data_IF_928621064124
#
_entry.id   IF_928621064124
#
_cell.length_a   1.000
_cell.length_b   1.000
_cell.length_c   1.000
_cell.angle_alpha   90.00
_cell.angle_beta   90.00
_cell.angle_gamma   90.00
#
_symmetry.space_group_name_H-M   'P 1'
#
loop_
_entity.id
_entity.type
_entity.pdbx_description
1 polymer ?
#
# COMPACT_ATOMS: atom_id res chain seq x y z
N UNK A 1 -10.99 -14.92 -10.51
CA UNK A 1 -11.47 -16.25 -10.36
C UNK A 1 -10.90 -17.21 -9.15
N UNK A 2 -8.98 -17.00 -9.02
CA UNK A 2 -8.60 -17.20 -8.17
C UNK A 2 -8.73 -16.38 -6.52
N UNK A 3 -9.40 -15.22 -6.43
CA UNK A 3 -9.62 -14.43 -5.42
C UNK A 3 -10.95 -14.95 -4.66
N UNK A 4 -11.78 -15.64 -5.49
CA UNK A 4 -13.23 -15.86 -4.97
C UNK A 4 -12.86 -17.40 -4.71
N UNK A 5 -12.08 -18.23 -5.38
CA UNK A 5 -12.29 -19.57 -4.89
C UNK A 5 -11.44 -19.56 -3.91
N UNK A 6 -10.07 -18.92 -3.36
CA UNK A 6 -9.75 -18.97 -2.33
C UNK A 6 -10.42 -18.46 -0.77
N UNK A 7 -11.14 -17.53 -1.03
CA UNK A 7 -12.38 -17.09 -0.09
C UNK A 7 -13.43 -18.11 0.05
N UNK A 8 -13.88 -19.11 -0.72
CA UNK A 8 -14.70 -19.86 -0.64
C UNK A 8 -14.01 -21.29 0.11
N UNK A 9 -12.57 -21.27 -0.34
CA UNK A 9 -12.07 -22.37 0.79
C UNK A 9 -11.56 -22.03 1.80
N UNK A 10 -11.32 -20.81 2.56
CA UNK A 10 -11.43 -20.17 3.21
C UNK A 10 -12.74 -19.94 4.07
N UNK A 11 -13.95 -20.54 3.29
CA UNK A 11 -14.97 -20.21 4.43
C UNK A 11 -15.54 -19.06 4.61
N UNK A 12 -14.95 -17.89 3.59
CA UNK A 12 -15.24 -16.59 3.86
C UNK A 12 -16.44 -15.78 3.14
N UNK A 13 -17.12 -15.12 3.11
CA UNK A 13 -17.82 -14.47 2.37
C UNK A 13 -17.61 -12.95 1.75
N UNK A 14 -17.45 -12.48 0.25
CA UNK A 14 -16.70 -11.49 -0.28
C UNK A 14 -17.48 -10.17 0.48
N UNK A 15 -17.32 -9.46 0.58
CA UNK A 15 -17.84 -8.09 1.03
C UNK A 15 -18.50 -7.60 -0.39
N UNK A 16 -19.81 -7.07 -0.46
CA UNK A 16 -20.69 -6.89 -1.49
C UNK A 16 -20.44 -5.24 -1.95
N UNK A 17 -20.47 -4.53 -1.06
CA UNK A 17 -20.17 -3.35 -1.68
C UNK A 17 -18.46 -2.35 -1.21
N UNK A 18 -17.85 -2.85 -2.25
CA UNK A 18 -16.06 -1.99 -1.60
C UNK A 18 -16.55 -1.30 -2.93
N UNK A 19 -15.66 -0.02 -1.84
CA UNK A 19 -15.82 1.11 -2.30
C UNK A 19 -13.61 1.00 -3.54
N UNK A 20 -13.28 0.88 -4.28
CA UNK A 20 -12.16 1.33 -4.91
C UNK A 20 -11.23 2.60 -4.60
N UNK A 21 -10.52 2.79 -3.90
CA UNK A 21 -9.53 3.78 -4.14
C UNK A 21 -8.72 3.98 -5.25
N UNK A 22 -8.52 5.22 -6.18
CA UNK A 22 -7.64 5.13 -6.93
C UNK A 22 -6.52 6.45 -6.65
N UNK A 23 -5.79 6.52 -7.77
CA UNK A 23 -5.02 8.26 -7.21
C UNK A 23 -3.37 7.87 -7.21
N UNK A 24 -2.98 6.48 -6.37
CA UNK A 24 -1.52 5.90 -6.01
C UNK A 24 -0.81 6.11 -7.12
N UNK A 25 -1.31 6.08 -8.55
CA UNK A 25 -0.60 5.73 -10.02
C UNK A 25 -0.26 7.16 -10.18
N UNK A 26 -0.95 8.48 -9.64
CA UNK A 26 -0.78 9.48 -10.32
C UNK A 26 -0.67 10.78 -8.97
N UNK A 27 0.11 9.90 -8.10
CA UNK A 27 0.62 10.86 -6.95
C UNK A 27 0.05 10.79 -6.00
N UNK A 28 -1.70 10.40 -5.73
CA UNK A 28 -2.85 11.00 -4.50
C UNK A 28 -2.67 9.84 -3.92
N UNK A 29 -2.30 9.93 -2.59
CA UNK A 29 -1.72 8.85 -1.75
C UNK A 29 -2.60 9.06 -0.52
N UNK A 30 -2.93 8.25 0.02
CA UNK A 30 -3.75 8.23 1.17
C UNK A 30 -2.33 8.97 2.53
N UNK A 31 -3.32 9.61 3.48
CA UNK A 31 -1.70 10.20 4.79
C UNK A 31 -1.13 9.50 5.50
N UNK A 32 -1.05 8.27 4.68
CA UNK A 32 -0.07 6.67 5.43
C UNK A 32 1.31 6.81 4.60
N UNK A 33 0.95 7.40 3.60
CA UNK A 33 2.34 7.08 2.58
C UNK A 33 3.48 7.72 2.96
N UNK A 34 2.68 9.27 3.38
CA UNK A 34 3.99 10.28 4.14
C UNK A 34 4.78 9.76 5.46
N UNK A 35 4.07 9.02 6.45
CA UNK A 35 4.60 8.39 7.24
C UNK A 35 5.94 7.47 6.56
N UNK A 36 5.18 6.57 5.96
CA UNK A 36 6.25 4.92 5.17
C UNK A 36 7.59 5.69 5.00
N UNK A 37 7.12 7.28 3.68
CA UNK A 37 8.82 7.60 3.25
C UNK A 37 9.11 7.85 4.22
N UNK A 38 8.83 9.19 5.09
CA UNK A 38 9.39 9.78 6.16
C UNK A 38 10.71 9.06 6.72
N UNK A 39 9.77 7.59 7.12
CA UNK A 39 10.70 6.74 7.87
C UNK A 39 11.67 5.85 7.28
N UNK A 40 11.15 5.70 5.95
CA UNK A 40 12.33 4.78 4.91
C UNK A 40 13.31 5.67 4.68
N UNK A 41 13.57 7.12 4.04
CA UNK A 41 14.14 8.25 3.95
C UNK A 41 15.06 8.92 4.69
N UNK A 42 14.48 8.95 6.09
CA UNK A 42 15.42 9.46 7.12
C UNK A 42 17.14 9.63 7.13
N UNK A 43 17.38 8.73 7.27
CA UNK A 43 19.42 8.26 7.23
C UNK A 43 19.36 8.65 5.43
N UNK A 44 18.78 8.29 4.62
CA UNK A 44 19.26 8.88 2.90
C UNK A 44 18.93 10.71 2.77
N UNK A 45 18.11 11.12 3.31
CA UNK A 45 17.97 12.67 3.12
C UNK A 45 18.74 12.99 4.68
N UNK A 46 18.78 12.67 5.37
CA UNK A 46 20.02 13.51 6.45
C UNK A 46 21.76 12.88 6.38
N UNK A 47 22.05 11.82 5.45
CA UNK A 47 23.33 11.95 4.90
C UNK A 47 23.07 11.16 3.23
N UNK A 48 23.14 12.67 2.58
CA UNK A 48 23.12 12.15 1.16
C UNK A 48 24.27 12.09 0.24
N UNK A 49 24.21 11.14 -0.30
CA UNK A 49 25.46 10.32 -1.08
C UNK A 49 26.47 9.64 -1.02
N UNK A 50 26.24 9.14 0.54
CA UNK A 50 27.30 8.34 1.23
C UNK A 50 26.52 6.51 0.46
N UNK A 51 27.59 5.56 0.40
CA UNK A 51 27.57 4.27 0.27
C UNK A 51 26.96 3.72 1.54
N UNK A 52 26.62 2.83 1.71
CA UNK A 52 26.30 2.18 2.52
C UNK A 52 26.24 0.38 1.97
#
# INVERSE_FOLDING_TARGET
AYMRSALEEATLVAPEKVHMYQGGKTGVHTEKLGHLVAEMQWMQRAYPGLKW
#
